data_IF_662143006613
#
_entry.id   IF_662143006613
#
_cell.length_a   1.000
_cell.length_b   1.000
_cell.length_c   1.000
_cell.angle_alpha   90.00
_cell.angle_beta   90.00
_cell.angle_gamma   90.00
#
_symmetry.space_group_name_H-M   'P 1'
#
loop_
_entity.id
_entity.type
_entity.pdbx_description
1 polymer ?
#
# COMPACT_ATOMS: atom_id res chain seq x y z
N UNK A 1 12.95 -8.42 22.63
CA UNK A 1 12.75 -7.18 22.38
C UNK A 1 13.36 -7.03 20.75
N UNK A 2 12.33 -6.69 19.76
CA UNK A 2 12.64 -7.05 18.23
C UNK A 2 13.24 -5.54 18.27
N UNK A 3 14.26 -5.45 17.36
CA UNK A 3 15.17 -3.96 16.65
C UNK A 3 14.43 -4.10 15.15
N UNK A 4 13.89 -3.08 15.46
CA UNK A 4 13.51 -2.41 14.28
C UNK A 4 14.57 -1.27 13.20
N UNK A 5 14.59 -1.64 12.20
CA UNK A 5 15.44 -0.20 11.57
C UNK A 5 14.46 0.86 11.72
N UNK A 6 15.77 1.63 11.07
CA UNK A 6 15.03 3.58 11.29
C UNK A 6 13.74 3.62 10.38
N UNK A 7 13.68 3.21 9.02
CA UNK A 7 12.39 3.05 8.24
C UNK A 7 10.82 2.18 8.84
N UNK A 8 11.25 1.03 9.69
CA UNK A 8 10.05 0.45 10.17
C UNK A 8 9.83 1.47 11.43
N UNK A 9 10.71 1.82 12.30
CA UNK A 9 10.09 2.33 13.13
C UNK A 9 9.40 4.13 12.70
N UNK A 10 10.04 4.17 11.88
CA UNK A 10 9.21 5.66 11.39
C UNK A 10 7.32 4.99 10.64
N UNK A 11 7.65 3.61 10.30
CA UNK A 11 6.16 3.17 10.01
C UNK A 11 5.50 3.30 11.15
N UNK A 12 6.07 2.68 12.14
CA UNK A 12 5.25 2.40 13.26
C UNK A 12 5.13 3.65 14.09
N UNK A 13 5.49 4.91 14.44
CA UNK A 13 6.15 6.35 14.90
C UNK A 13 4.83 6.84 13.89
N UNK A 14 4.31 6.66 12.40
CA UNK A 14 3.45 7.53 11.83
C UNK A 14 1.81 6.71 12.37
N UNK A 15 1.98 5.63 12.13
CA UNK A 15 0.74 4.99 12.02
C UNK A 15 0.07 4.64 13.28
N UNK A 16 1.25 4.63 14.53
CA UNK A 16 1.02 4.13 15.94
C UNK A 16 1.76 2.76 16.03
N UNK A 17 1.92 2.32 17.61
CA UNK A 17 2.30 1.10 18.08
C UNK A 17 1.40 0.49 18.76
N UNK A 18 0.41 0.16 17.47
CA UNK A 18 -0.54 -0.91 17.80
C UNK A 18 0.49 -2.53 17.64
N UNK A 19 -0.54 -3.45 17.92
CA UNK A 19 0.00 -4.79 18.30
C UNK A 19 -0.02 -5.34 16.55
N UNK A 20 -1.07 -4.97 15.94
CA UNK A 20 -1.03 -5.36 14.50
C UNK A 20 0.33 -4.68 13.54
N UNK A 21 0.46 -3.53 13.82
CA UNK A 21 1.72 -2.53 13.37
C UNK A 21 3.11 -3.16 13.69
N UNK A 22 3.18 -3.35 14.63
CA UNK A 22 4.22 -4.31 15.59
C UNK A 22 4.24 -5.82 15.03
N UNK A 23 3.61 -6.70 14.79
CA UNK A 23 3.80 -8.01 13.91
C UNK A 23 3.83 -7.78 12.81
N UNK A 24 3.13 -6.92 12.01
CA UNK A 24 3.35 -6.44 10.66
C UNK A 24 4.67 -6.17 10.13
N UNK A 25 5.52 -5.38 11.41
CA UNK A 25 6.58 -4.99 10.47
C UNK A 25 7.59 -5.73 11.23
N UNK A 26 7.54 -7.09 12.46
CA UNK A 26 8.14 -7.92 12.47
C UNK A 26 8.24 -9.24 11.86
N UNK A 27 7.36 -9.29 10.71
CA UNK A 27 7.31 -10.29 9.69
C UNK A 27 7.68 -9.58 8.44
N UNK A 28 7.82 -8.13 8.34
CA UNK A 28 7.79 -8.11 7.10
C UNK A 28 7.04 -7.95 6.14
N UNK A 29 5.89 -7.83 6.24
CA UNK A 29 4.80 -8.54 5.88
C UNK A 29 3.47 -7.63 5.83
N UNK A 30 3.04 -6.71 5.03
CA UNK A 30 2.08 -5.82 5.01
C UNK A 30 1.11 -6.01 3.61
N UNK A 31 -0.19 -5.50 3.83
CA UNK A 31 -1.00 -4.92 2.68
C UNK A 31 -1.24 -3.73 1.75
N UNK A 32 -1.31 -3.41 1.12
CA UNK A 32 -1.51 -2.45 -0.04
C UNK A 32 -2.55 -2.51 -0.95
N UNK A 33 -3.61 -1.38 -1.41
CA UNK A 33 -4.18 -1.14 -2.49
C UNK A 33 -3.29 -0.97 -3.48
N UNK A 34 -3.39 -1.47 -4.89
CA UNK A 34 -2.99 -1.32 -5.49
C UNK A 34 -4.10 -1.57 -7.27
N UNK A 35 -3.04 -0.71 -7.98
CA UNK A 35 -3.79 -0.56 -9.40
C UNK A 35 -2.60 -1.17 -10.41
N UNK A 36 -2.99 -1.81 -11.52
CA UNK A 36 -2.30 -2.64 -12.21
C UNK A 36 -2.43 -1.63 -13.28
N UNK A 37 -0.89 -1.45 -14.01
CA UNK A 37 -0.37 -0.55 -15.36
C UNK A 37 -0.63 -1.23 -16.21
N UNK A 38 -1.01 -0.27 -17.34
CA UNK A 38 -1.26 -0.80 -19.45
C UNK A 38 0.15 -1.55 -19.69
N UNK A 39 1.07 -0.95 -18.87
CA UNK A 39 2.92 -1.83 -19.21
C UNK A 39 3.10 -2.70 -18.67
N UNK A 40 2.44 -3.00 -17.90
CA UNK A 40 2.42 -4.15 -17.04
C UNK A 40 3.62 -3.68 -15.43
N UNK A 41 3.49 -3.91 -14.43
CA UNK A 41 3.69 -3.84 -12.82
C UNK A 41 2.46 -2.72 -12.36
N UNK A 42 2.63 -2.54 -11.19
CA UNK A 42 1.56 -1.88 -10.24
C UNK A 42 1.96 -0.42 -9.63
N UNK A 43 1.17 0.53 -9.82
CA UNK A 43 1.01 1.21 -8.86
C UNK A 43 0.62 1.44 -7.59
N UNK A 44 0.80 2.09 -6.62
CA UNK A 44 0.70 1.71 -5.26
C UNK A 44 0.65 3.05 -4.78
N UNK A 45 -0.10 3.35 -3.19
CA UNK A 45 0.10 4.56 -2.63
C UNK A 45 1.08 5.53 -1.81
N UNK A 46 1.02 6.36 -1.73
CA UNK A 46 2.26 6.28 -0.47
C UNK A 46 1.75 7.69 0.55
N UNK A 47 1.87 7.25 1.74
CA UNK A 47 1.84 8.25 2.96
C UNK A 47 2.74 8.62 3.68
N UNK A 48 2.76 9.55 4.62
CA UNK A 48 4.03 9.99 5.13
C UNK A 48 3.54 11.46 5.14
N UNK A 49 4.76 11.98 5.43
CA UNK A 49 4.97 14.04 5.72
C UNK A 49 5.70 13.78 4.35
N UNK A 50 5.00 14.94 3.72
CA UNK A 50 6.51 15.52 2.44
C UNK A 50 7.59 15.06 2.31
N UNK A 51 8.23 15.23 3.53
CA UNK A 51 10.07 15.27 3.19
C UNK A 51 10.41 13.90 4.06
N UNK A 52 10.06 12.56 4.15
CA UNK A 52 9.63 11.76 4.95
C UNK A 52 8.48 10.42 4.31
N UNK A 53 8.27 10.30 3.25
CA UNK A 53 7.33 9.33 2.50
C UNK A 53 7.63 8.05 3.24
N UNK A 54 6.52 7.45 3.07
CA UNK A 54 6.43 6.18 3.42
C UNK A 54 5.08 5.30 1.98
N UNK A 55 5.93 3.86 1.93
CA UNK A 55 4.57 3.16 0.87
C UNK A 55 3.15 3.27 1.50
N UNK A 56 2.20 3.20 0.89
CA UNK A 56 0.93 3.09 1.40
C UNK A 56 0.59 1.78 2.39
N UNK A 57 0.39 1.36 3.40
CA UNK A 57 0.08 0.37 4.06
C UNK A 57 -0.80 -0.06 5.36
N UNK A 58 -1.03 -1.28 4.88
CA UNK A 58 -1.88 -1.87 5.98
C UNK A 58 -1.32 -2.95 6.57
N UNK A 59 -1.30 -3.51 8.16
CA UNK A 59 -0.65 -3.88 8.62
C UNK A 59 -1.67 -5.84 8.81
N UNK A 60 -3.24 -5.28 8.42
CA UNK A 60 -3.90 -6.43 7.72
C UNK A 60 -4.71 -6.74 6.75
N UNK A 61 -5.00 -7.54 6.32
CA UNK A 61 -5.65 -8.03 5.37
C UNK A 61 -7.24 -7.30 5.09
N UNK A 62 -7.87 -6.98 6.45
CA UNK A 62 -9.08 -6.18 6.99
C UNK A 62 -9.47 -5.00 6.45
N UNK A 63 -7.95 -4.25 6.88
CA UNK A 63 -7.89 -2.84 6.71
C UNK A 63 -7.59 -2.32 5.29
N UNK A 64 -6.56 -3.44 4.80
CA UNK A 64 -6.86 -2.76 3.55
C UNK A 64 -8.14 -2.98 2.30
N UNK A 65 -8.65 -3.94 2.98
CA UNK A 65 -10.02 -4.59 2.48
C UNK A 65 -10.97 -3.15 2.90
N UNK A 66 -11.14 -2.70 4.00
CA UNK A 66 -11.78 -1.32 3.97
C UNK A 66 -11.55 -0.03 3.64
N UNK A 67 -10.47 0.02 3.45
CA UNK A 67 -9.62 1.12 2.24
C UNK A 67 -10.11 0.83 0.98
N UNK A 68 -9.81 -0.19 0.51
CA UNK A 68 -10.23 -0.41 -0.86
C UNK A 68 -11.81 -0.39 -0.67
N UNK A 69 -12.36 -0.69 0.15
CA UNK A 69 -13.88 -0.28 -0.25
C UNK A 69 -14.41 0.93 -0.19
N UNK A 70 -13.63 2.05 0.60
CA UNK A 70 -13.70 3.27 0.82
C UNK A 70 -13.28 4.04 -0.67
N UNK A 71 -12.35 3.94 -1.14
CA UNK A 71 -11.88 3.99 -2.27
C UNK A 71 -12.90 3.90 -3.74
N UNK A 72 -13.82 2.42 -3.63
CA UNK A 72 -14.43 2.27 -4.80
C UNK A 72 -15.59 3.13 -4.20
N UNK A 73 -16.16 3.56 -2.94
CA UNK A 73 -17.35 4.43 -2.75
C UNK A 73 -16.76 6.11 -3.27
N UNK A 74 -15.77 6.25 -2.86
CA UNK A 74 -15.46 7.52 -3.66
C UNK A 74 -15.22 7.21 -5.36
N UNK A 75 -15.35 6.89 -5.59
CA UNK A 75 -14.90 6.67 -6.84
C UNK A 75 -16.02 6.82 -7.39
N UNK A 76 -17.36 5.82 -7.33
CA UNK A 76 -18.65 5.87 -7.23
C UNK A 76 -19.45 7.12 -7.15
N UNK A 77 -18.67 8.02 -6.13
CA UNK A 77 -19.67 8.86 -5.60
C UNK A 77 -18.93 10.49 -7.44
N UNK A 78 -17.61 10.06 -7.52
CA UNK A 78 -17.10 10.72 -8.55
C UNK A 78 -17.75 10.72 -9.56
N UNK A 79 -18.06 9.61 -10.37
CA UNK A 79 -19.48 9.17 -11.27
C UNK A 79 -20.99 9.78 -10.70
N UNK A 80 -21.34 10.00 -9.67
CA UNK A 80 -22.77 10.41 -9.63
C UNK A 80 -22.63 11.90 -9.85
N UNK A 81 -21.36 12.34 -9.42
CA UNK A 81 -20.89 14.14 -9.62
C UNK A 81 -20.85 14.65 -11.22
N UNK A 82 -20.22 13.62 -11.69
CA UNK A 82 -19.96 13.74 -12.84
C UNK A 82 -18.78 14.05 -13.68
N UNK A 83 -17.84 13.59 -12.11
CA UNK A 83 -16.24 14.12 -12.33
C UNK A 83 -15.25 12.86 -13.12
N UNK A 84 -16.71 11.31 -13.62
CA UNK A 84 -16.14 10.64 -14.11
C UNK A 84 -17.23 9.96 -14.72
N UNK A 85 -17.03 9.25 -16.24
CA UNK A 85 -17.86 8.80 -16.49
C UNK A 85 -18.52 8.11 -16.35
N UNK A 86 -20.04 7.48 -16.85
CA UNK A 86 -20.99 6.48 -16.60
C UNK A 86 -20.58 5.28 -17.18
N UNK A 87 -20.11 4.27 -16.37
CA UNK A 87 -19.34 2.96 -16.78
C UNK A 87 -18.05 2.84 -16.52
N UNK A 88 -17.04 3.73 -16.14
CA UNK A 88 -15.99 4.06 -15.30
C UNK A 88 -15.96 2.86 -14.71
N UNK A 89 -14.92 1.65 -14.61
CA UNK A 89 -14.82 0.83 -13.19
C UNK A 89 -13.55 1.15 -12.11
N UNK A 90 -13.78 0.74 -11.56
CA UNK A 90 -12.39 0.66 -10.59
C UNK A 90 -11.54 -0.51 -10.63
N UNK A 91 -10.18 -0.16 -10.95
CA UNK A 91 -9.31 -0.88 -11.29
C UNK A 91 -8.53 -1.83 -10.03
N UNK A 92 -8.60 -1.21 -8.78
CA UNK A 92 -7.75 -1.31 -7.75
C UNK A 92 -7.57 -2.78 -6.97
N UNK A 93 -6.65 -3.35 -6.81
CA UNK A 93 -6.67 -4.53 -5.98
C UNK A 93 -5.73 -4.56 -4.64
N UNK A 94 -6.71 -4.87 -3.75
CA UNK A 94 -5.59 -5.51 -2.55
C UNK A 94 -4.05 -6.85 -2.33
N UNK A 95 -3.50 -5.90 -2.45
CA UNK A 95 -2.51 -6.94 -2.56
C UNK A 95 -1.21 -7.31 -1.18
N UNK A 96 -0.48 -8.43 -0.96
CA UNK A 96 0.20 -8.67 0.10
C UNK A 96 1.70 -8.16 -0.23
N UNK A 97 2.20 -7.18 0.07
CA UNK A 97 2.97 -6.29 0.16
C UNK A 97 4.52 -6.51 0.92
N UNK A 98 5.40 -7.61 0.79
CA UNK A 98 6.64 -8.00 1.83
C UNK A 98 7.23 -6.97 1.64
N UNK A 99 8.00 -6.81 2.37
CA UNK A 99 9.17 -5.61 3.14
C UNK A 99 9.41 -5.34 4.24
N UNK A 100 11.06 -5.54 4.03
CA UNK A 100 11.76 -5.47 5.67
C UNK A 100 12.21 -4.35 5.54
N UNK A 101 11.94 -2.77 4.90
CA UNK A 101 12.18 -1.60 5.45
C UNK A 101 13.70 -1.07 5.61
N UNK A 102 14.52 -2.25 5.27
CA UNK A 102 15.81 -2.06 4.84
C UNK A 102 16.61 -1.04 3.20
N UNK A 103 15.42 -1.94 2.73
CA UNK A 103 15.76 -1.06 1.24
C UNK A 103 14.39 -0.11 0.68
N UNK A 104 14.24 -0.02 -0.61
CA UNK A 104 13.35 0.83 -1.48
C UNK A 104 12.52 -0.47 -2.12
N UNK A 105 12.69 -1.38 -1.98
CA UNK A 105 12.68 -2.34 -3.08
C UNK A 105 11.41 -3.61 -1.88
N UNK A 106 10.46 -3.48 -2.65
CA UNK A 106 9.18 -4.47 -2.24
C UNK A 106 8.58 -5.49 -3.09
N UNK A 107 8.03 -6.78 -2.74
CA UNK A 107 7.73 -7.51 -3.30
C UNK A 107 5.57 -7.45 -3.38
N UNK A 108 5.30 -7.75 -4.37
CA UNK A 108 3.75 -7.77 -3.98
C UNK A 108 3.33 -8.92 -4.59
N UNK A 109 2.75 -9.29 -4.06
CA UNK A 109 2.12 -10.72 -3.74
C UNK A 109 0.41 -10.82 -3.85
N UNK A 110 0.10 -12.35 -4.42
CA UNK A 110 -1.42 -12.58 -4.18
C UNK A 110 -1.20 -14.18 -3.81
N UNK A 111 -1.52 -14.30 -2.44
CA UNK A 111 -1.77 -15.86 -2.37
C UNK A 111 -0.63 -16.42 -1.99
N UNK A 112 0.86 -15.58 -2.07
CA UNK A 112 2.19 -15.95 -2.04
C UNK A 112 2.98 -15.82 -3.12
N UNK A 113 2.05 -16.03 -4.09
CA UNK A 113 2.76 -15.74 -5.54
C UNK A 113 3.07 -14.46 -6.13
N UNK A 114 4.63 -14.00 -6.16
CA UNK A 114 5.01 -12.56 -6.49
C UNK A 114 4.63 -12.31 -7.85
N UNK A 115 3.86 -11.32 -7.52
CA UNK A 115 2.96 -10.48 -9.20
C UNK A 115 3.99 -9.52 -9.81
N UNK A 116 4.84 -8.61 -8.75
CA UNK A 116 5.62 -8.05 -9.00
C UNK A 116 6.63 -7.38 -8.12
N UNK A 117 8.09 -7.18 -8.48
CA UNK A 117 9.57 -6.41 -7.82
C UNK A 117 9.59 -5.67 -7.88
N UNK A 118 10.16 -4.50 -7.07
CA UNK A 118 10.33 -2.78 -7.55
C UNK A 118 10.68 -1.80 -6.49
N UNK A 119 11.15 -0.26 -6.93
CA UNK A 119 10.94 0.47 -5.87
C UNK A 119 10.01 0.69 -5.96
N UNK A 120 9.54 0.89 -4.11
CA UNK A 120 8.08 1.27 -4.07
C UNK A 120 7.78 2.70 -4.45
N UNK A 121 9.17 3.53 -4.02
CA UNK A 121 8.97 5.13 -4.42
C UNK A 121 8.46 5.11 -6.16
N UNK A 122 8.85 4.62 -6.85
CA UNK A 122 8.60 4.80 -8.30
C UNK A 122 7.14 4.14 -8.55
N UNK A 123 6.74 2.92 -7.65
CA UNK A 123 5.49 2.66 -7.90
C UNK A 123 4.15 3.78 -7.13
N UNK A 124 4.87 4.49 -6.77
CA UNK A 124 4.27 5.41 -5.89
C UNK A 124 4.71 7.31 -6.63
N UNK A 125 4.98 7.16 -7.97
CA UNK A 125 5.23 8.44 -8.34
C UNK A 125 6.29 9.22 -7.00
N UNK A 126 7.05 8.92 -7.02
CA UNK A 126 7.78 9.74 -6.25
C UNK A 126 9.62 9.71 -6.29
N UNK A 127 9.48 11.08 -7.10
CA UNK A 127 11.05 11.00 -7.56
C UNK A 127 12.14 11.50 -6.65
#
# INVERSE_FOLDING_TARGET
MTIFNATLQDVLDFHGRTTEWEEACSAGKFFTVATRLLGGGYAIGSTGEDHKPLPDLYPTLADANRENQELINSYLDDIRNGDREEGDEWDGEVLELNWSGSTQVVELAIDGDVLHEGDWREMAGIL
#
